data_IF_285781934085
#
_entry.id   IF_285781934085
#
_cell.length_a   1.000
_cell.length_b   1.000
_cell.length_c   1.000
_cell.angle_alpha   90.00
_cell.angle_beta   90.00
_cell.angle_gamma   90.00
#
_symmetry.space_group_name_H-M   'P 1'
#
loop_
_entity.id
_entity.type
_entity.pdbx_description
1 polymer ?
#
# COMPACT_ATOMS: atom_id res chain seq x y z
N UNK A 1 -10.54 12.34 16.11
CA UNK A 1 -10.33 13.21 15.10
C UNK A 1 -10.34 12.30 13.73
N UNK A 2 -11.31 12.39 13.42
CA UNK A 2 -11.60 11.38 11.85
C UNK A 2 -10.28 11.86 10.63
N UNK A 3 -8.86 10.62 10.88
CA UNK A 3 -8.40 10.80 9.38
C UNK A 3 -9.05 10.27 8.87
N UNK A 4 -9.50 11.35 7.63
CA UNK A 4 -9.86 10.47 6.06
C UNK A 4 -9.09 9.74 5.35
N UNK A 5 -9.63 8.53 4.89
CA UNK A 5 -8.55 7.79 4.25
C UNK A 5 -8.12 8.25 2.84
N UNK A 6 -7.10 8.43 2.68
CA UNK A 6 -6.89 9.32 1.26
C UNK A 6 -6.96 8.81 0.12
N UNK A 7 -7.79 9.12 -1.04
CA UNK A 7 -8.62 8.79 -2.52
C UNK A 7 -7.08 9.21 -3.17
N UNK A 8 -6.12 8.67 -3.86
CA UNK A 8 -5.31 8.59 -4.95
C UNK A 8 -6.26 9.14 -5.89
N UNK A 9 -7.48 10.09 -5.42
CA UNK A 9 -8.72 10.15 -6.58
C UNK A 9 -7.99 11.56 -7.53
N UNK A 10 -8.44 11.58 -8.68
CA UNK A 10 -7.89 12.94 -9.29
C UNK A 10 -7.87 14.27 -8.48
N UNK A 11 -9.31 14.27 -7.70
CA UNK A 11 -9.34 15.25 -6.84
C UNK A 11 -8.02 15.29 -5.39
N UNK A 12 -7.08 14.19 -5.13
CA UNK A 12 -6.78 14.28 -3.72
C UNK A 12 -5.10 14.96 -4.89
N UNK A 13 -5.34 14.60 -6.08
CA UNK A 13 -4.05 14.88 -7.24
C UNK A 13 -4.27 16.85 -7.51
N UNK A 14 -5.55 16.67 -7.57
CA UNK A 14 -6.01 18.38 -7.82
C UNK A 14 -5.52 18.86 -6.41
N UNK A 15 -5.97 18.60 -5.42
CA UNK A 15 -5.71 19.23 -4.20
C UNK A 15 -4.13 19.21 -3.51
N UNK A 16 -3.57 18.11 -3.93
CA UNK A 16 -1.85 18.53 -3.81
C UNK A 16 -1.28 19.49 -4.79
N UNK A 17 -1.55 19.76 -5.88
CA UNK A 17 -1.12 20.68 -7.09
C UNK A 17 -1.45 22.10 -6.44
N UNK A 18 -2.60 22.20 -5.44
CA UNK A 18 -2.97 23.92 -5.00
C UNK A 18 -2.17 23.83 -3.45
N UNK A 19 -1.16 22.95 -3.39
CA UNK A 19 -0.42 22.94 -2.04
C UNK A 19 -1.65 23.13 -0.90
N UNK A 20 -2.23 21.98 -0.71
CA UNK A 20 -3.02 21.92 0.40
C UNK A 20 -2.38 21.13 1.26
N UNK A 21 -2.09 21.48 2.44
CA UNK A 21 -1.35 20.79 3.37
C UNK A 21 -1.77 20.01 3.99
N UNK A 22 -3.47 19.36 4.08
CA UNK A 22 -3.81 18.37 4.46
C UNK A 22 -3.88 17.22 4.12
N UNK A 23 -3.89 17.67 2.02
CA UNK A 23 -3.76 16.17 1.11
C UNK A 23 -2.35 15.93 0.78
N UNK A 24 -1.28 17.34 1.69
CA UNK A 24 -0.07 16.26 1.42
C UNK A 24 0.33 15.63 3.12
N UNK A 25 -0.54 15.93 3.96
CA UNK A 25 0.23 15.05 5.31
C UNK A 25 -0.77 13.67 4.98
N UNK A 26 -1.78 13.26 4.16
CA UNK A 26 -2.52 13.15 3.95
C UNK A 26 -2.16 11.45 2.61
N UNK A 27 -1.25 11.95 2.06
CA UNK A 27 -0.81 11.27 0.78
C UNK A 27 0.49 10.98 0.97
N UNK A 28 1.46 11.63 2.36
CA UNK A 28 2.82 11.31 2.77
C UNK A 28 2.36 10.00 3.88
N UNK A 29 1.08 10.12 4.42
CA UNK A 29 0.80 8.90 5.31
C UNK A 29 0.32 7.49 4.61
N UNK A 30 -0.08 8.21 3.94
CA UNK A 30 -0.29 6.34 2.99
C UNK A 30 0.75 6.12 2.66
N UNK A 31 1.79 7.06 1.74
CA UNK A 31 2.86 6.38 0.58
C UNK A 31 3.71 5.84 1.47
N UNK A 32 3.98 6.35 2.61
CA UNK A 32 5.22 6.75 3.60
C UNK A 32 5.63 4.93 3.86
N UNK A 33 4.87 4.15 4.25
CA UNK A 33 5.61 2.35 4.61
C UNK A 33 5.50 1.84 3.70
N UNK A 34 4.89 2.37 2.66
CA UNK A 34 5.11 1.65 1.36
C UNK A 34 6.56 1.86 0.61
N UNK A 35 6.58 2.90 0.59
CA UNK A 35 7.92 3.55 0.27
C UNK A 35 9.35 2.85 1.10
N UNK A 36 8.93 2.58 2.43
CA UNK A 36 10.27 2.48 3.37
C UNK A 36 10.20 0.76 2.75
N UNK A 37 8.80 -0.21 2.56
CA UNK A 37 8.55 -1.55 2.80
C UNK A 37 9.64 -1.80 1.35
N UNK A 38 9.73 -1.30 0.10
CA UNK A 38 10.22 -1.03 -0.75
C UNK A 38 11.70 -1.00 -0.56
N UNK A 39 12.31 0.33 -0.13
CA UNK A 39 13.17 0.23 0.19
C UNK A 39 14.26 -0.55 1.03
N UNK A 40 13.64 -1.63 2.22
CA UNK A 40 13.87 -2.64 2.99
C UNK A 40 14.05 -3.75 2.05
N UNK A 41 13.04 -3.88 0.83
CA UNK A 41 13.16 -4.89 0.20
C UNK A 41 14.41 -5.36 -0.64
N UNK A 42 14.50 -3.89 -1.24
CA UNK A 42 15.58 -3.43 -2.57
C UNK A 42 17.09 -3.46 -1.45
N UNK A 43 17.27 -3.89 -0.17
CA UNK A 43 18.71 -3.99 0.38
C UNK A 43 19.09 -2.43 0.96
N UNK A 44 17.91 -1.48 1.13
CA UNK A 44 18.59 -0.44 1.54
C UNK A 44 18.66 -0.76 3.03
N UNK A 45 19.46 -0.05 4.01
CA UNK A 45 19.31 0.26 5.76
C UNK A 45 17.95 0.74 5.71
N UNK A 46 17.31 0.68 6.95
CA UNK A 46 16.73 1.18 7.66
C UNK A 46 16.63 2.88 7.48
N UNK A 47 17.83 3.52 7.77
CA UNK A 47 18.15 4.95 7.56
C UNK A 47 18.01 5.50 5.96
N UNK A 48 18.59 4.38 4.98
CA UNK A 48 18.47 4.93 3.72
C UNK A 48 16.93 4.80 3.35
N UNK A 49 16.20 3.44 4.02
CA UNK A 49 14.99 3.82 3.57
C UNK A 49 13.79 5.03 4.14
N UNK A 50 14.21 5.69 5.08
CA UNK A 50 13.92 6.70 5.64
C UNK A 50 14.14 7.94 4.53
N UNK A 51 15.74 7.91 4.45
CA UNK A 51 16.05 9.03 3.10
C UNK A 51 15.47 8.91 2.11
N UNK A 52 14.95 7.88 1.70
CA UNK A 52 14.25 7.23 0.37
C UNK A 52 12.78 7.93 -0.09
N UNK A 53 11.97 7.30 1.55
CA UNK A 53 10.64 8.38 1.81
C UNK A 53 10.78 9.78 1.17
N UNK A 54 12.01 10.31 2.25
CA UNK A 54 11.73 12.18 2.23
C UNK A 54 12.30 12.28 0.65
N UNK A 55 13.60 11.67 -0.21
CA UNK A 55 13.70 12.02 -1.55
C UNK A 55 12.59 12.19 -2.55
N UNK A 56 11.61 10.62 -2.18
CA UNK A 56 10.51 10.30 -3.11
C UNK A 56 9.42 11.37 -2.84
N UNK A 57 8.99 11.85 -1.35
CA UNK A 57 7.94 12.93 -0.89
C UNK A 57 8.14 14.40 -1.36
N UNK A 58 9.46 14.54 -1.38
CA UNK A 58 10.55 15.99 -1.22
C UNK A 58 10.45 16.16 -2.95
N UNK A 59 11.02 15.46 -3.32
CA UNK A 59 10.60 15.37 -5.08
C UNK A 59 8.84 15.79 -5.97
N UNK A 60 8.29 14.49 -5.44
CA UNK A 60 6.81 14.29 -6.07
C UNK A 60 6.05 15.88 -5.69
N UNK A 61 5.98 16.21 -3.86
CA UNK A 61 5.42 17.40 -3.78
C UNK A 61 6.02 19.16 -4.84
N UNK A 62 7.44 19.14 -4.75
CA UNK A 62 8.44 20.15 -5.47
C UNK A 62 7.54 20.21 -6.96
N UNK A 63 7.18 19.06 -7.45
CA UNK A 63 6.89 18.67 -8.87
C UNK A 63 5.23 18.77 -8.80
N UNK A 64 4.77 18.69 -7.67
CA UNK A 64 3.13 18.75 -7.76
C UNK A 64 2.65 19.80 -8.49
N UNK A 65 3.27 21.19 -7.58
CA UNK A 65 2.48 22.14 -8.54
C UNK A 65 2.45 22.46 -10.24
N UNK A 66 3.30 22.03 -10.76
CA UNK A 66 3.65 21.63 -12.35
C UNK A 66 3.13 20.64 -12.90
N UNK A 67 2.69 19.55 -11.81
CA UNK A 67 2.23 17.94 -12.95
C UNK A 67 0.47 17.90 -12.70
N UNK A 68 0.49 17.85 -14.05
CA UNK A 68 -0.55 17.52 -14.62
C UNK A 68 -0.95 16.35 -14.88
N UNK A 69 -1.86 15.76 -13.82
CA UNK A 69 -1.72 14.11 -14.26
C UNK A 69 -2.63 13.69 -15.63
N UNK A 70 -2.19 12.73 -16.86
CA UNK A 70 -2.96 12.93 -17.43
C UNK A 70 -3.60 11.35 -17.66
N UNK A 71 -4.67 11.11 -17.57
CA UNK A 71 -4.98 9.60 -17.50
C UNK A 71 -4.94 8.86 -18.31
N UNK A 72 -4.61 9.26 -19.60
CA UNK A 72 -5.06 9.07 -21.02
C UNK A 72 -3.38 8.56 -21.20
N UNK A 73 -2.26 8.91 -20.70
CA UNK A 73 -0.61 8.84 -20.55
C UNK A 73 -0.69 7.37 -19.53
N UNK A 74 -1.60 7.23 -18.83
CA UNK A 74 -1.49 5.89 -17.89
C UNK A 74 -1.80 6.58 -16.58
N UNK A 75 -1.41 5.40 -15.41
CA UNK A 75 -1.69 5.42 -14.03
C UNK A 75 -1.48 6.23 -13.47
N UNK A 76 -1.67 6.96 -12.50
CA UNK A 76 -0.83 7.92 -11.70
C UNK A 76 0.59 7.18 -10.98
N UNK A 77 0.11 5.37 -10.08
CA UNK A 77 0.56 4.87 -10.00
C UNK A 77 1.26 3.94 -10.59
N UNK A 78 1.52 3.78 -11.54
CA UNK A 78 2.89 3.31 -12.57
C UNK A 78 3.85 4.51 -12.73
N UNK A 79 3.35 5.77 -13.25
CA UNK A 79 4.32 6.43 -13.08
C UNK A 79 4.99 6.71 -11.69
N UNK A 80 4.43 7.07 -10.30
CA UNK A 80 4.78 6.77 -9.42
C UNK A 80 5.84 6.00 -8.20
N UNK A 81 5.72 4.52 -9.02
CA UNK A 81 6.43 3.54 -8.67
C UNK A 81 7.60 4.00 -9.50
N UNK A 82 7.78 4.41 -10.59
CA UNK A 82 8.77 4.38 -11.83
C UNK A 82 9.49 5.49 -11.19
N UNK A 83 9.01 6.52 -10.26
CA UNK A 83 9.75 7.43 -9.47
C UNK A 83 10.31 6.53 -8.47
N UNK A 84 9.72 6.16 -7.48
CA UNK A 84 9.99 4.81 -6.59
C UNK A 84 11.49 4.31 -6.72
N UNK A 85 11.54 4.02 -7.68
CA UNK A 85 12.38 2.52 -8.26
C UNK A 85 13.76 3.76 -9.26
N UNK A 86 13.36 4.76 -9.56
CA UNK A 86 14.93 5.62 -10.07
C UNK A 86 15.73 6.19 -8.67
N UNK A 87 14.58 6.39 -7.38
CA UNK A 87 15.22 6.95 -6.36
C UNK A 87 15.95 5.65 -5.53
N UNK A 88 15.67 4.59 -5.60
CA UNK A 88 16.59 3.40 -4.93
C UNK A 88 17.79 2.71 -5.72
N UNK A 89 17.25 2.95 -7.52
CA UNK A 89 18.63 2.61 -7.95
C UNK A 89 20.21 3.88 -7.76
N UNK A 90 19.33 5.15 -7.69
CA UNK A 90 20.12 6.07 -7.19
C UNK A 90 21.06 6.07 -5.89
N UNK A 91 20.63 6.00 -4.90
CA UNK A 91 20.93 5.11 -3.56
C UNK A 91 21.63 4.07 -3.75
N UNK A 92 21.21 3.04 -4.23
CA UNK A 92 22.36 1.69 -4.34
C UNK A 92 23.44 2.31 -5.13
N UNK A 93 23.20 2.92 -6.32
CA UNK A 93 24.98 3.49 -7.32
C UNK A 93 25.54 4.39 -6.22
N UNK A 94 24.94 5.42 -5.46
CA UNK A 94 25.66 6.19 -4.81
C UNK A 94 26.33 5.30 -3.49
N UNK A 95 25.81 4.10 -3.02
CA UNK A 95 26.59 3.39 -2.23
C UNK A 95 27.27 2.51 -2.89
N UNK A 96 27.79 1.89 -3.94
CA UNK A 96 28.56 1.24 -4.76
C UNK A 96 29.66 2.05 -5.07
N UNK A 97 29.56 3.45 -5.21
CA UNK A 97 30.57 4.51 -5.75
C UNK A 97 31.17 4.66 -4.57
N UNK A 98 30.97 4.71 -3.47
CA UNK A 98 31.82 4.78 -2.16
C UNK A 98 32.08 3.32 -1.57
N UNK A 99 32.02 2.37 -1.96
CA UNK A 99 32.49 0.95 -1.78
C UNK A 99 33.31 0.23 -2.77
N UNK A 100 34.47 0.95 -3.40
CA UNK A 100 35.11 0.55 -4.64
C UNK A 100 34.84 0.09 -6.17
N UNK A 101 35.99 0.69 -7.07
CA UNK A 101 36.30 0.09 -8.24
C UNK A 101 36.07 -1.39 -8.00
N UNK A 102 35.55 -2.12 -9.06
CA UNK A 102 35.55 -3.82 -9.66
C UNK A 102 33.89 -4.20 -9.22
N UNK A 103 33.07 -3.97 -9.98
CA UNK A 103 32.20 -5.10 -10.29
C UNK A 103 31.70 -5.05 -11.94
N UNK A 104 31.89 -6.30 -12.55
CA UNK A 104 31.73 -6.01 -14.00
C UNK A 104 29.78 -5.99 -14.18
N UNK A 105 29.07 -5.36 -15.33
CA UNK A 105 27.81 -5.88 -14.87
C UNK A 105 27.16 -6.75 -15.75
N UNK A 106 26.87 -7.97 -14.38
CA UNK A 106 26.02 -8.76 -14.80
C UNK A 106 24.81 -8.68 -15.83
N UNK A 107 24.40 -9.11 -17.33
CA UNK A 107 23.53 -8.61 -18.08
C UNK A 107 22.49 -9.56 -17.35
N UNK A 108 20.90 -9.20 -17.08
CA UNK A 108 20.06 -9.70 -16.45
C UNK A 108 19.21 -10.62 -17.62
N UNK A 109 18.95 -11.56 -17.17
CA UNK A 109 18.18 -12.15 -17.59
C UNK A 109 16.83 -11.63 -17.77
N UNK A 110 15.98 -12.05 -18.67
CA UNK A 110 14.94 -11.22 -18.52
C UNK A 110 13.61 -11.45 -17.81
N UNK A 111 13.68 -12.74 -17.54
CA UNK A 111 12.96 -13.02 -16.41
C UNK A 111 13.03 -13.27 -14.85
N UNK A 112 14.54 -12.45 -14.94
CA UNK A 112 15.20 -12.35 -13.47
C UNK A 112 15.47 -10.24 -13.50
N UNK A 113 14.56 -10.00 -14.16
CA UNK A 113 14.79 -8.76 -14.59
C UNK A 113 14.46 -7.69 -13.31
N UNK A 114 15.62 -6.45 -12.87
CA UNK A 114 14.77 -6.07 -11.35
C UNK A 114 14.28 -5.33 -12.17
N UNK A 115 13.19 -4.53 -12.98
CA UNK A 115 12.19 -4.39 -13.36
C UNK A 115 10.77 -4.78 -13.14
N UNK A 116 10.55 -6.32 -13.46
CA UNK A 116 9.91 -7.52 -12.93
C UNK A 116 9.74 -7.16 -11.36
N UNK A 117 10.71 -7.59 -11.21
CA UNK A 117 10.94 -8.08 -9.52
C UNK A 117 10.17 -6.82 -8.64
N UNK A 118 10.58 -5.42 -9.06
CA UNK A 118 9.84 -4.33 -8.08
C UNK A 118 8.78 -4.43 -8.58
N UNK A 119 7.90 -4.74 -9.65
CA UNK A 119 6.75 -3.95 -10.15
C UNK A 119 5.77 -5.40 -9.31
N UNK A 120 6.33 -6.46 -9.25
CA UNK A 120 5.82 -7.10 -8.21
C UNK A 120 5.34 -6.76 -6.84
N UNK A 121 6.74 -6.42 -6.35
CA UNK A 121 6.86 -5.92 -4.66
C UNK A 121 5.92 -4.95 -4.56
N UNK A 122 6.37 -3.94 -5.65
CA UNK A 122 5.48 -2.65 -5.54
C UNK A 122 3.59 -3.58 -5.17
N UNK A 123 3.41 -4.09 -6.08
CA UNK A 123 2.03 -4.63 -6.20
C UNK A 123 1.16 -5.33 -5.26
N UNK A 124 2.47 -6.15 -4.28
CA UNK A 124 1.97 -6.66 -3.54
C UNK A 124 1.95 -5.16 -1.90
N UNK A 125 3.00 -4.66 -2.11
CA UNK A 125 2.79 -3.41 -0.98
C UNK A 125 1.72 -2.55 -1.61
N UNK A 126 1.00 -2.39 -2.66
CA UNK A 126 -0.54 -1.66 -2.80
C UNK A 126 -1.37 -2.40 -2.25
N UNK A 127 -1.13 -4.23 -2.46
CA UNK A 127 -2.75 -4.81 -2.07
C UNK A 127 -2.22 -4.81 -0.47
N UNK A 128 -1.15 -4.84 -0.15
CA UNK A 128 -1.49 -4.82 1.48
C UNK A 128 -1.82 -3.88 1.94
N UNK A 129 -1.76 -2.54 1.81
CA UNK A 129 -2.15 -0.76 2.14
C UNK A 129 -3.49 -1.03 1.98
N UNK A 130 -4.13 -1.21 1.06
CA UNK A 130 -5.21 -1.68 0.61
C UNK A 130 -5.91 -2.41 1.29
N UNK A 131 -5.75 -3.83 1.76
CA UNK A 131 -6.29 -4.50 2.46
C UNK A 131 -6.45 -3.96 3.93
N UNK A 132 -5.23 -3.29 4.69
CA UNK A 132 -5.50 -2.74 5.99
C UNK A 132 -6.13 -1.51 6.19
N UNK A 133 -6.13 -1.24 4.80
CA UNK A 133 -7.41 0.49 4.64
C UNK A 133 -9.21 -0.25 4.46
N UNK A 134 -9.14 -1.36 4.19
CA UNK A 134 -10.51 -1.85 3.89
C UNK A 134 -10.69 -2.74 5.45
N UNK A 135 -9.95 -3.11 6.45
CA UNK A 135 -10.09 -3.74 7.45
C UNK A 135 -10.27 -2.78 8.53
N UNK A 136 -9.51 -1.40 7.81
CA UNK A 136 -9.44 -0.24 9.31
C UNK A 136 -11.05 0.12 8.89
N UNK A 137 -11.29 0.14 8.09
CA UNK A 137 -12.91 0.95 7.46
C UNK A 137 -14.37 -0.16 8.16
N UNK A 138 -13.24 -1.59 7.78
CA UNK A 138 -14.74 -2.42 8.79
C UNK A 138 -14.64 -2.32 10.35
N UNK A 139 -13.34 -1.85 10.89
CA UNK A 139 -13.21 -2.03 12.64
C UNK A 139 -13.88 -0.99 13.11
N UNK A 140 -14.64 0.02 12.32
CA UNK A 140 -15.10 1.41 12.63
C UNK A 140 -16.57 1.15 12.13
N UNK A 141 -17.32 -0.08 11.35
CA UNK A 141 -18.08 -0.27 11.05
C UNK A 141 -18.57 -1.07 11.76
N UNK A 142 -18.18 -2.05 12.48
CA UNK A 142 -18.67 -3.13 13.20
C UNK A 142 -18.55 -2.96 14.90
N UNK A 143 -19.38 -4.15 15.84
CA UNK A 143 -19.26 -4.09 17.10
C UNK A 143 -17.54 -4.65 16.77
N UNK A 144 -16.82 -3.67 18.37
CA UNK A 144 -15.52 -4.16 18.49
C UNK A 144 -15.47 -5.54 18.94
N UNK A 145 -16.42 -6.25 19.82
CA UNK A 145 -16.46 -7.68 19.59
C UNK A 145 -15.93 -8.74 18.69
N UNK A 146 -16.76 -8.42 17.43
CA UNK A 146 -17.20 -9.02 16.39
C UNK A 146 -15.87 -8.88 15.35
N UNK A 147 -15.25 -7.24 15.84
CA UNK A 147 -14.02 -7.51 14.65
C UNK A 147 -13.07 -8.13 15.51
N UNK A 148 -12.24 -8.34 17.17
CA UNK A 148 -11.49 -9.02 17.65
C UNK A 148 -11.95 -10.69 16.82
N UNK A 149 -13.11 -11.10 17.33
CA UNK A 149 -13.17 -12.87 16.86
C UNK A 149 -13.34 -12.31 15.21
N UNK A 150 -13.28 -11.58 14.07
CA UNK A 150 -13.20 -12.06 12.92
C UNK A 150 -11.83 -11.95 12.33
N UNK A 151 -10.78 -10.92 13.55
CA UNK A 151 -9.68 -11.14 13.07
C UNK A 151 -8.88 -12.30 13.44
N UNK A 152 -9.23 -12.79 14.68
CA UNK A 152 -8.66 -13.94 15.05
C UNK A 152 -8.99 -14.92 14.44
N UNK A 153 -10.23 -15.33 13.64
CA UNK A 153 -10.34 -16.55 13.08
C UNK A 153 -10.05 -16.18 11.61
N UNK A 154 -9.71 -15.48 10.86
CA UNK A 154 -9.30 -15.03 9.87
C UNK A 154 -8.68 -14.34 9.09
N UNK A 155 -7.90 -13.19 9.98
CA UNK A 155 -6.38 -12.97 10.01
C UNK A 155 -5.58 -13.56 10.46
N UNK A 156 -5.58 -13.89 11.42
CA UNK A 156 -4.73 -14.56 12.58
C UNK A 156 -4.86 -15.73 12.21
N UNK A 157 -5.89 -16.50 11.41
CA UNK A 157 -5.74 -17.82 10.60
C UNK A 157 -6.02 -18.96 11.65
N UNK A 158 -6.70 -18.55 13.05
CA UNK A 158 -6.81 -19.71 13.65
C UNK A 158 -8.33 -20.45 13.39
N UNK A 159 -7.58 -22.08 13.59
CA UNK A 159 -9.29 -22.90 13.44
C UNK A 159 -10.28 -22.07 13.98
N UNK A 160 -11.46 -22.92 13.36
CA UNK A 160 -12.73 -22.64 13.97
C UNK A 160 -13.20 -22.92 15.22
N UNK A 161 -12.32 -24.26 15.69
CA UNK A 161 -12.89 -25.12 16.58
C UNK A 161 -12.10 -23.73 17.94
N UNK A 162 -11.02 -23.96 17.84
CA UNK A 162 -10.17 -22.60 18.50
C UNK A 162 -10.62 -21.72 18.59
N UNK A 163 -11.28 -20.74 17.52
CA UNK A 163 -12.37 -19.44 17.60
C UNK A 163 -13.31 -19.79 18.51
N UNK A 164 -13.75 -21.07 18.46
CA UNK A 164 -15.43 -21.45 19.28
C UNK A 164 -15.13 -21.24 20.85
N UNK A 165 -13.88 -22.07 21.02
CA UNK A 165 -13.71 -22.51 22.66
C UNK A 165 -12.82 -21.20 23.14
N UNK A 166 -12.21 -20.31 22.06
CA UNK A 166 -11.59 -18.92 22.96
C UNK A 166 -12.64 -17.48 23.04
N UNK A 167 -13.76 -18.07 22.25
CA UNK A 167 -14.69 -17.05 22.41
C UNK A 167 -15.97 -17.18 23.14
N UNK A 168 -16.40 -18.77 23.38
CA UNK A 168 -17.40 -19.51 24.08
C UNK A 168 -18.54 -18.83 22.84
N UNK A 169 -18.56 -19.40 21.58
CA UNK A 169 -19.56 -19.26 20.59
C UNK A 169 -19.97 -20.38 19.77
N UNK A 170 -21.19 -20.70 20.05
CA UNK A 170 -21.47 -21.66 19.16
C UNK A 170 -21.08 -21.24 17.23
N UNK A 171 -20.75 -22.86 16.66
CA UNK A 171 -20.61 -22.77 15.00
C UNK A 171 -21.17 -21.84 14.33
N UNK A 172 -23.13 -21.84 14.38
CA UNK A 172 -23.42 -21.19 13.48
C UNK A 172 -23.85 -19.50 14.03
N UNK A 173 -23.18 -18.82 14.85
CA UNK A 173 -22.66 -17.79 15.42
C UNK A 173 -21.58 -17.21 14.67
N UNK A 174 -20.28 -18.39 14.75
CA UNK A 174 -18.92 -17.56 13.76
C UNK A 174 -19.63 -17.87 12.44
N UNK A 175 -19.86 -18.79 11.98
CA UNK A 175 -20.30 -18.94 10.69
C UNK A 175 -21.14 -17.54 9.88
N UNK A 176 -22.31 -17.42 10.63
CA UNK A 176 -22.65 -15.87 10.36
C UNK A 176 -22.09 -14.87 10.53
N UNK A 177 -21.13 -14.58 11.71
CA UNK A 177 -20.23 -13.51 11.61
C UNK A 177 -19.05 -13.13 10.24
N UNK A 178 -18.68 -14.40 10.03
CA UNK A 178 -17.42 -14.69 9.01
C UNK A 178 -18.53 -14.29 7.97
N UNK A 179 -19.70 -14.66 7.39
CA UNK A 179 -20.64 -14.14 5.98
C UNK A 179 -20.32 -12.82 6.05
N UNK A 180 -21.19 -12.05 7.06
CA UNK A 180 -21.71 -10.46 7.49
C UNK A 180 -20.28 -9.72 7.32
N UNK A 181 -18.95 -10.20 8.18
CA UNK A 181 -17.89 -9.51 7.81
C UNK A 181 -17.48 -9.49 6.16
N UNK A 182 -17.19 -10.87 5.77
CA UNK A 182 -16.71 -10.83 4.15
C UNK A 182 -17.83 -10.07 3.60
N UNK A 183 -19.04 -10.00 4.04
CA UNK A 183 -19.99 -9.25 2.25
C UNK A 183 -20.02 -7.76 2.89
N UNK A 184 -19.46 -6.99 4.39
CA UNK A 184 -19.00 -5.66 4.70
C UNK A 184 -17.71 -5.20 3.98
N UNK A 185 -16.78 -6.25 4.08
CA UNK A 185 -15.23 -6.22 3.06
C UNK A 185 -15.43 -6.35 1.45
N UNK A 186 -16.28 -6.79 0.82
CA UNK A 186 -16.61 -6.63 -0.51
C UNK A 186 -17.37 -5.56 -0.41
N UNK A 187 -18.34 -4.77 -0.02
CA UNK A 187 -18.90 -3.33 0.00
C UNK A 187 -18.06 -2.47 -0.03
N UNK A 188 -17.22 -2.66 1.17
CA UNK A 188 -16.08 -1.32 1.04
C UNK A 188 -14.85 -1.64 -0.06
N UNK A 189 -14.86 -2.65 -0.41
CA UNK A 189 -13.93 -2.63 -1.67
C UNK A 189 -14.20 -2.32 -2.89
N UNK A 190 -15.98 -2.40 -3.11
CA UNK A 190 -16.73 -1.66 -3.88
C UNK A 190 -16.44 -0.45 -3.99
N UNK A 191 -16.93 0.34 -2.63
CA UNK A 191 -16.69 1.31 -2.42
C UNK A 191 -15.07 2.03 -2.74
N UNK A 192 -14.44 1.46 -2.36
CA UNK A 192 -13.10 2.02 -2.61
C UNK A 192 -12.54 1.78 -4.14
N UNK A 193 -12.97 0.79 -4.67
CA UNK A 193 -12.68 0.84 -6.62
C UNK A 193 -13.46 2.23 -6.47
N UNK A 194 -14.45 2.33 -6.62
CA UNK A 194 -15.34 3.75 -7.09
C UNK A 194 -14.41 4.70 -6.68
N UNK A 195 -13.94 4.77 -5.30
CA UNK A 195 -13.25 5.93 -5.21
C UNK A 195 -11.96 6.23 -5.68
N UNK A 196 -11.25 5.61 -6.01
CA UNK A 196 -10.17 5.17 -6.90
C UNK A 196 -9.84 4.14 -8.02
N UNK A 197 -10.34 4.36 -9.34
CA UNK A 197 -10.16 3.36 -10.69
C UNK A 197 -9.59 2.98 -10.45
N UNK A 198 -7.73 3.82 -10.26
CA UNK A 198 -6.66 2.71 -10.38
C UNK A 198 -6.85 1.62 -9.84
N UNK A 199 -7.56 1.12 -8.81
CA UNK A 199 -7.36 -0.38 -7.95
C UNK A 199 -7.90 -1.32 -8.83
N UNK A 200 -6.82 -2.05 -9.43
CA UNK A 200 -7.03 -3.20 -10.47
C UNK A 200 -7.38 -4.21 -9.80
N UNK A 201 -7.16 -4.60 -8.73
CA UNK A 201 -6.81 -6.21 -8.04
C UNK A 201 -8.08 -6.17 -6.96
N UNK A 202 -8.85 -7.17 -7.21
CA UNK A 202 -9.81 -8.14 -6.41
C UNK A 202 -8.91 -8.15 -5.31
N UNK A 203 -10.23 -7.52 -4.35
CA UNK A 203 -9.82 -8.21 -2.85
C UNK A 203 -10.68 -9.29 -2.25
N UNK A 204 -10.09 -10.80 -2.66
CA UNK A 204 -10.46 -12.10 -2.28
C UNK A 204 -10.21 -12.14 -1.26
N UNK A 205 -11.62 -12.27 -0.55
CA UNK A 205 -10.82 -12.85 0.71
C UNK A 205 -11.58 -14.38 1.05
N UNK A 206 -11.77 -15.01 -0.53
CA UNK A 206 -12.03 -16.54 0.28
C UNK A 206 -11.06 -17.74 0.75
#
# INVERSE_FOLDING_TARGET
MEVPIPKTSKTLLEKLRSGDSVSQEEFYSRYRDMIFALGRLKGLTETESDDLVQLVMTEFFQKSADFIWDPSRGKFRTWFSTVIRRRIIDLIRKRSVNFTSEMPPDEPDESSSPDFIFDSAYQQELKRTVLQDALERLRRQVEPENYVIFEYYMIRNHSAAETMQQFQIGRNRLDKLKQRMLEMLSRIGCQMKQEDPDLEFEIDFR
#
